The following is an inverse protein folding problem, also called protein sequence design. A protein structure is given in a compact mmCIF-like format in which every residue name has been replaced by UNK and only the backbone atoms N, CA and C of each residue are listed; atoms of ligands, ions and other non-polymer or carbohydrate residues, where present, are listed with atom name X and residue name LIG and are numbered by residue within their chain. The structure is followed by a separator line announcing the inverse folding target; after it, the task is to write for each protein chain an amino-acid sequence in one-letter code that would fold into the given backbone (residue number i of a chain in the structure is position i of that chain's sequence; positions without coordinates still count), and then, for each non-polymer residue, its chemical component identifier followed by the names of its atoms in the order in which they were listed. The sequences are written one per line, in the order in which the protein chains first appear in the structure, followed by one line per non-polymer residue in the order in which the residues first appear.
data_IF_735371859720
#
_entry.id   IF_735371859720
#
_cell.length_a   1.000
_cell.length_b   1.000
_cell.length_c   1.000
_cell.angle_alpha   90.00
_cell.angle_beta   90.00
_cell.angle_gamma   90.00
#
_symmetry.space_group_name_H-M   'P 1'
#
loop_
_entity.id
_entity.type
_entity.pdbx_description
1 polymer ?
#
# COMPACT_ATOMS: atom_id res chain seq x y z
N UNK A 1 14.54 -6.07 -35.97
CA UNK A 1 13.17 -5.77 -35.63
C UNK A 1 12.53 -7.37 -34.69
N UNK A 2 13.11 -7.43 -33.57
CA UNK A 2 12.77 -8.72 -32.93
C UNK A 2 11.12 -8.26 -32.21
N UNK A 3 10.30 -9.44 -32.72
CA UNK A 3 8.82 -9.35 -31.98
C UNK A 3 9.19 -10.06 -30.62
N UNK A 4 8.26 -9.28 -29.36
CA UNK A 4 8.71 -9.92 -28.41
C UNK A 4 7.90 -11.33 -28.17
N UNK A 5 8.59 -12.25 -27.51
CA UNK A 5 8.20 -13.79 -27.64
C UNK A 5 7.13 -14.41 -27.41
N UNK A 6 6.65 -15.86 -28.30
CA UNK A 6 5.87 -16.29 -28.08
C UNK A 6 5.60 -17.68 -26.63
N UNK A 7 6.95 -17.21 -25.77
CA UNK A 7 7.36 -17.88 -24.61
C UNK A 7 6.55 -17.36 -23.78
N UNK A 8 5.89 -16.69 -23.29
CA UNK A 8 5.44 -15.84 -22.14
C UNK A 8 4.43 -16.49 -21.82
N UNK A 9 4.29 -17.09 -20.26
CA UNK A 9 2.74 -17.65 -20.23
C UNK A 9 2.00 -16.93 -19.93
N UNK A 10 0.81 -17.27 -20.27
CA UNK A 10 -0.54 -15.91 -20.69
C UNK A 10 -0.91 -15.24 -19.29
N UNK A 11 -0.67 -16.07 -18.30
CA UNK A 11 -0.65 -14.92 -16.85
C UNK A 11 0.20 -13.82 -16.90
N UNK A 12 1.57 -13.67 -17.21
CA UNK A 12 2.73 -12.91 -16.81
C UNK A 12 1.98 -11.73 -18.01
N UNK A 13 1.73 -12.02 -19.09
CA UNK A 13 1.15 -11.06 -19.99
C UNK A 13 0.05 -10.61 -19.34
N UNK A 14 -0.83 -11.24 -18.79
CA UNK A 14 -2.04 -10.29 -18.13
C UNK A 14 -1.93 -9.71 -17.06
N UNK A 15 -0.93 -10.05 -16.30
CA UNK A 15 -0.64 -9.09 -15.07
C UNK A 15 0.06 -8.21 -15.71
N UNK A 16 0.93 -8.11 -16.31
CA UNK A 16 2.03 -7.09 -17.00
C UNK A 16 0.65 -5.92 -18.12
N UNK A 17 -0.16 -6.47 -18.39
CA UNK A 17 -1.20 -5.49 -18.85
C UNK A 17 -2.40 -5.19 -17.73
N UNK A 18 -2.55 -5.64 -16.78
CA UNK A 18 -3.30 -5.20 -15.65
C UNK A 18 -1.99 -3.82 -14.79
N UNK A 19 -1.05 -4.42 -14.39
CA UNK A 19 -0.18 -2.99 -14.26
C UNK A 19 -0.25 -2.07 -15.25
N UNK A 20 0.44 -1.71 -16.52
CA UNK A 20 -0.22 -0.58 -17.12
C UNK A 20 -1.17 -0.10 -17.29
N UNK A 21 -2.67 -1.15 -17.45
CA UNK A 21 -3.95 -0.41 -17.47
C UNK A 21 -4.14 0.67 -16.14
N UNK A 22 -3.54 -0.05 -14.65
CA UNK A 22 -3.81 0.57 -13.66
C UNK A 22 -3.01 1.80 -13.27
N UNK A 23 -0.86 1.78 -14.15
CA UNK A 23 -0.49 2.81 -13.89
C UNK A 23 -1.31 4.12 -14.61
N UNK A 24 -1.88 3.59 -15.83
CA UNK A 24 -2.72 5.10 -16.32
C UNK A 24 -3.39 5.52 -15.77
N UNK A 25 -4.44 5.16 -14.99
CA UNK A 25 -6.22 5.02 -14.79
C UNK A 25 -5.60 6.25 -13.62
N UNK A 26 -4.71 7.01 -13.24
CA UNK A 26 -4.85 8.32 -12.42
C UNK A 26 -5.01 9.56 -13.41
N UNK A 27 -4.63 9.44 -14.55
CA UNK A 27 -4.64 10.73 -14.99
C UNK A 27 -6.09 10.80 -15.49
N UNK A 28 -6.89 9.64 -15.09
CA UNK A 28 -8.69 9.75 -15.56
C UNK A 28 -9.48 11.00 -13.72
N UNK A 29 -8.65 10.61 -13.03
CA UNK A 29 -9.47 10.88 -11.72
C UNK A 29 -9.41 9.66 -10.77
N UNK A 30 -9.97 9.85 -9.88
CA UNK A 30 -10.07 8.67 -8.82
C UNK A 30 -11.32 7.66 -8.70
N UNK A 31 -11.98 8.22 -9.28
CA UNK A 31 -13.39 7.26 -9.62
C UNK A 31 -12.90 6.74 -10.73
N UNK A 32 -12.63 7.08 -11.86
CA UNK A 32 -12.15 6.05 -12.90
C UNK A 32 -11.03 5.28 -12.86
N UNK A 33 -10.13 5.85 -11.92
CA UNK A 33 -9.03 4.71 -11.40
C UNK A 33 -9.65 3.54 -10.37
N UNK A 34 -10.74 3.68 -9.89
CA UNK A 34 -11.53 2.57 -9.33
C UNK A 34 -12.46 2.31 -10.19
N UNK A 35 -12.89 2.39 -11.10
CA UNK A 35 -13.83 1.79 -12.20
C UNK A 35 -12.57 0.73 -12.85
N UNK A 36 -11.29 1.35 -13.14
CA UNK A 36 -9.86 0.23 -13.76
C UNK A 36 -9.77 -1.17 -12.75
N UNK A 37 -9.64 -0.65 -11.17
CA UNK A 37 -9.64 -1.49 -10.27
C UNK A 37 -10.41 -2.62 -10.45
N UNK A 38 -11.99 -2.18 -10.24
CA UNK A 38 -12.62 -3.31 -10.73
C UNK A 38 -12.62 -3.69 -11.42
N UNK A 39 -12.21 -3.41 -12.51
CA UNK A 39 -12.36 -4.47 -13.56
C UNK A 39 -11.04 -5.37 -13.72
N UNK A 40 -10.08 -5.00 -13.17
CA UNK A 40 -9.29 -6.00 -13.30
C UNK A 40 -9.83 -7.17 -12.29
N UNK A 41 -9.91 -6.54 -10.88
CA UNK A 41 -10.55 -7.06 -9.58
C UNK A 41 -11.77 -8.33 -10.03
N UNK A 42 -12.17 -8.38 -11.71
CA UNK A 42 -13.10 -9.15 -12.24
C UNK A 42 -11.85 -10.73 -12.91
N UNK A 43 -10.69 -10.54 -13.44
CA UNK A 43 -10.27 -11.50 -13.90
C UNK A 43 -10.45 -12.89 -12.84
N UNK A 44 -10.49 -13.81 -13.84
CA UNK A 44 -10.85 -15.68 -13.48
C UNK A 44 -9.70 -15.85 -12.43
N UNK A 45 -8.63 -15.12 -12.37
CA UNK A 45 -7.06 -15.59 -11.85
C UNK A 45 -7.48 -14.62 -10.46
N UNK A 46 -7.92 -14.69 -9.71
CA UNK A 46 -8.05 -14.00 -8.27
C UNK A 46 -6.63 -13.86 -7.69
N UNK A 47 -6.08 -14.72 -7.61
CA UNK A 47 -4.76 -14.09 -6.93
C UNK A 47 -3.78 -13.24 -7.43
N UNK A 48 -3.56 -13.28 -9.50
CA UNK A 48 -2.96 -12.38 -9.40
C UNK A 48 -3.54 -10.59 -9.94
N UNK A 49 -4.84 -11.08 -10.19
CA UNK A 49 -5.50 -10.18 -10.38
C UNK A 49 -5.33 -8.92 -8.62
N UNK A 50 -5.75 -9.74 -7.39
CA UNK A 50 -5.15 -8.59 -5.96
C UNK A 50 -4.41 -8.24 -6.06
N UNK A 51 -2.84 -9.15 -6.31
CA UNK A 51 -1.54 -8.84 -6.18
C UNK A 51 -1.36 -7.61 -7.53
N UNK A 52 -1.78 -7.41 -7.99
CA UNK A 52 -1.80 -6.39 -9.43
C UNK A 52 -2.39 -5.26 -8.50
N UNK A 53 -3.56 -5.25 -8.36
CA UNK A 53 -4.59 -4.03 -7.27
C UNK A 53 -3.39 -3.45 -6.59
N UNK A 54 -3.06 -4.62 -5.14
CA UNK A 54 -1.89 -4.58 -4.68
C UNK A 54 -0.45 -3.85 -4.55
N UNK A 55 0.22 -4.21 -5.40
CA UNK A 55 0.74 -3.68 -6.41
C UNK A 55 0.38 -1.56 -6.33
N UNK A 56 -0.56 -1.86 -7.06
CA UNK A 56 -1.02 -0.05 -7.77
C UNK A 56 -1.26 0.35 -6.61
N UNK A 57 -2.21 -0.05 -5.17
CA UNK A 57 -2.22 0.86 -3.89
C UNK A 57 -1.10 1.09 -3.66
N UNK A 58 0.10 0.18 -3.29
CA UNK A 58 1.20 0.63 -2.99
C UNK A 58 2.19 1.90 -3.28
N UNK A 59 1.82 1.79 -5.03
CA UNK A 59 2.84 2.88 -5.64
C UNK A 59 1.42 4.05 -5.17
N UNK A 60 0.49 4.00 -5.64
CA UNK A 60 -0.30 5.27 -5.85
C UNK A 60 -0.52 6.05 -4.16
N UNK A 61 -0.39 4.96 -3.43
CA UNK A 61 -0.65 5.80 -1.90
C UNK A 61 0.67 6.59 -1.17
N UNK A 62 1.87 5.65 -1.34
CA UNK A 62 3.11 6.61 -2.00
C UNK A 62 2.97 7.81 -2.04
N UNK A 63 2.81 8.07 -3.41
CA UNK A 63 2.59 9.38 -4.13
C UNK A 63 1.64 9.99 -3.01
N UNK A 64 0.34 9.44 -2.66
CA UNK A 64 -0.62 10.34 -2.12
C UNK A 64 0.10 10.94 -0.39
N UNK A 65 0.81 10.13 0.14
CA UNK A 65 0.97 9.89 0.85
C UNK A 65 0.96 11.42 2.10
N UNK A 66 1.74 12.22 1.00
CA UNK A 66 1.94 13.63 1.46
C UNK A 66 0.34 14.85 0.51
N UNK A 67 0.09 14.44 0.12
CA UNK A 67 -1.48 14.98 -0.87
C UNK A 67 -2.07 14.67 0.12
N UNK A 68 -3.68 16.02 -0.15
CA UNK A 68 -4.98 16.16 0.55
C UNK A 68 -5.73 15.32 -0.20
N UNK A 69 -5.23 14.34 -1.28
CA UNK A 69 -6.69 14.10 -2.34
C UNK A 69 -6.35 11.99 -1.75
N UNK A 70 -5.32 11.91 -0.81
CA UNK A 70 -5.47 10.47 -0.18
C UNK A 70 -6.83 10.19 0.16
N UNK A 71 -7.44 10.79 1.15
CA UNK A 71 -8.81 10.54 1.88
C UNK A 71 -10.07 9.93 0.67
N UNK A 72 -10.12 11.12 -0.27
CA UNK A 72 -11.48 11.02 -1.13
C UNK A 72 -10.98 9.64 -2.10
N UNK A 73 -9.49 9.69 -3.04
CA UNK A 73 -8.91 8.35 -3.34
C UNK A 73 -9.25 6.74 -2.47
N UNK A 74 -9.10 7.22 -1.03
CA UNK A 74 -9.37 5.78 -0.16
C UNK A 74 -10.37 5.54 -0.26
N UNK A 75 -11.15 6.46 0.03
CA UNK A 75 -13.07 5.72 0.15
C UNK A 75 -13.84 5.40 -1.56
N UNK A 76 -13.26 6.24 -2.67
CA UNK A 76 -13.40 5.40 -3.94
C UNK A 76 -12.89 4.50 -4.00
N UNK A 77 -11.67 4.16 -4.04
CA UNK A 77 -10.97 2.38 -3.52
C UNK A 77 -11.62 1.71 -2.61
N UNK A 78 -12.16 2.08 -1.37
CA UNK A 78 -12.78 1.17 -0.33
C UNK A 78 -14.44 0.67 -0.79
N UNK A 79 -14.65 1.74 -2.08
CA UNK A 79 -15.91 1.30 -2.51
C UNK A 79 -15.58 0.03 -3.92
N UNK A 80 -14.57 0.06 -4.40
CA UNK A 80 -14.20 -0.71 -5.74
C UNK A 80 -13.16 -2.27 -4.94
N UNK A 81 -12.65 -2.17 -3.79
CA UNK A 81 -12.60 -3.38 -3.34
C UNK A 81 -12.76 -4.12 -2.12
N UNK A 82 -14.24 -3.68 -2.34
CA UNK A 82 -15.05 -4.13 -1.40
C UNK A 82 -15.64 -5.82 -1.42
N UNK A 83 -15.53 -6.75 -0.27
CA UNK A 83 -14.76 -8.01 -0.99
C UNK A 83 -14.06 -9.09 -0.83
N UNK A 84 -12.92 -7.90 -1.05
CA UNK A 84 -11.31 -8.51 -1.62
C UNK A 84 -10.55 -8.27 -0.16
N UNK A 85 -10.59 -9.37 0.88
CA UNK A 85 -9.93 -9.21 2.12
C UNK A 85 -8.56 -8.62 2.39
N UNK A 86 -7.88 -8.83 1.03
CA UNK A 86 -6.16 -8.41 1.38
C UNK A 86 -6.17 -7.31 0.24
N UNK A 87 -6.52 -6.83 -0.55
CA UNK A 87 -6.74 -5.52 -0.92
C UNK A 87 -7.41 -4.63 0.34
N UNK A 88 -8.61 -4.97 1.00
CA UNK A 88 -9.02 -4.01 1.49
C UNK A 88 -8.24 -3.52 3.32
N UNK A 89 -7.39 -4.50 3.62
CA UNK A 89 -6.15 -4.84 4.20
C UNK A 89 -5.28 -3.93 3.89
N UNK A 90 -4.73 -3.79 2.88
CA UNK A 90 -3.75 -3.06 2.10
C UNK A 90 -4.24 -1.93 2.03
N UNK A 91 -5.11 -1.11 1.82
CA UNK A 91 -5.66 0.12 1.94
C UNK A 91 -5.99 0.51 3.33
N UNK A 92 -6.45 -0.17 4.27
CA UNK A 92 -6.83 0.18 5.56
C UNK A 92 -5.02 0.23 6.16
N UNK A 93 -3.83 -0.60 5.69
CA UNK A 93 -2.83 0.04 6.47
C UNK A 93 -1.94 1.49 5.85
N UNK A 94 -1.83 1.41 4.57
CA UNK A 94 -1.96 2.52 4.00
C UNK A 94 -2.93 3.94 4.59
N UNK A 95 -3.69 3.86 4.80
CA UNK A 95 -5.09 5.06 5.84
C UNK A 95 -4.31 5.63 6.81
N UNK A 96 -3.85 3.85 7.77
CA UNK A 96 -2.97 4.58 9.19
C UNK A 96 -2.18 5.27 8.84
N UNK A 97 -1.01 4.39 7.68
CA UNK A 97 0.00 5.37 7.72
C UNK A 97 0.31 6.62 7.58
N UNK A 98 -1.16 7.20 6.67
CA UNK A 98 -1.40 8.73 6.38
C UNK A 98 -1.72 8.54 7.98
N UNK A 99 -3.03 8.72 8.27
CA UNK A 99 -3.07 9.22 9.57
C UNK A 99 -2.00 9.45 10.81
N UNK A 100 -0.97 8.71 10.86
CA UNK A 100 0.20 9.04 11.64
C UNK A 100 1.18 9.87 10.94
N UNK A 101 1.50 10.11 9.72
CA UNK A 101 2.27 10.70 8.78
C UNK A 101 1.36 12.60 9.22
N UNK A 102 0.42 12.59 9.21
CA UNK A 102 -0.65 13.59 9.36
C UNK A 102 -0.56 13.85 11.07
N UNK A 103 -0.50 13.60 11.99
CA UNK A 103 -0.09 13.78 13.24
C UNK A 103 -1.65 13.55 13.65
N UNK A 104 -2.76 13.00 12.60
CA UNK A 104 -3.95 12.58 12.83
C UNK A 104 -4.05 11.40 13.84
N UNK A 105 -5.24 11.41 15.31
CA UNK A 105 -5.53 10.17 15.94
C UNK A 105 -5.37 9.38 15.06
N UNK A 106 -4.71 7.64 15.62
CA UNK A 106 -3.94 6.47 15.08
C UNK A 106 -4.45 5.86 16.53
N UNK A 107 -4.42 4.13 15.98
CA UNK A 107 -4.49 2.97 16.93
C UNK A 107 -3.21 2.73 16.87
N UNK A 108 -2.72 3.06 18.14
CA UNK A 108 -1.53 1.78 18.78
C UNK A 108 -2.01 -0.19 18.40
N UNK A 109 -2.91 -0.11 18.63
CA UNK A 109 -3.31 -1.39 18.61
C UNK A 109 -3.00 -1.81 17.19
N UNK A 110 -3.83 -0.80 16.28
CA UNK A 110 -3.97 -1.32 15.08
C UNK A 110 -2.34 -1.43 14.41
N UNK A 111 -1.61 -0.17 14.66
CA UNK A 111 -0.63 -0.28 14.59
C UNK A 111 0.74 -1.80 14.66
N UNK A 112 0.34 -2.09 16.02
CA UNK A 112 1.32 -3.29 16.41
C UNK A 112 0.26 -4.62 15.60
N UNK A 113 -0.78 -4.72 15.41
CA UNK A 113 -1.57 -5.74 14.76
C UNK A 113 -1.26 -6.12 13.30
N UNK A 114 -0.89 -4.95 12.62
CA UNK A 114 -0.54 -4.83 11.30
C UNK A 114 -0.10 -5.89 10.56
N UNK A 115 0.05 -5.99 9.40
CA UNK A 115 0.81 -6.85 8.60
C UNK A 115 2.35 -6.64 8.88
N UNK A 116 3.26 -7.88 8.70
CA UNK A 116 4.44 -7.45 8.83
C UNK A 116 5.06 -6.36 7.41
N UNK A 117 4.55 -6.22 6.61
CA UNK A 117 4.50 -5.03 4.83
C UNK A 117 4.66 -3.80 5.84
N UNK A 118 3.39 -3.81 6.80
CA UNK A 118 2.84 -2.24 7.01
C UNK A 118 3.93 -2.05 8.29
N UNK A 119 3.79 -3.06 9.03
CA UNK A 119 5.19 -2.23 10.03
C UNK A 119 6.26 -2.12 9.85
N UNK A 120 6.97 -2.83 8.61
CA UNK A 120 8.24 -2.73 7.68
C UNK A 120 8.40 -0.97 7.35
N UNK A 121 6.89 -1.11 6.39
CA UNK A 121 6.56 0.49 6.07
C UNK A 121 6.70 1.53 6.93
N UNK A 122 6.02 1.60 7.79
CA UNK A 122 5.70 2.65 8.90
C UNK A 122 7.25 2.90 9.55
N UNK A 123 7.89 1.75 9.73
CA UNK A 123 9.92 2.22 10.23
C UNK A 123 10.30 2.33 9.38
N UNK A 124 10.45 2.57 8.45
CA UNK A 124 10.97 3.20 6.92
C UNK A 124 10.23 4.30 7.00
N UNK A 125 9.17 5.05 6.44
CA UNK A 125 8.57 6.23 6.18
C UNK A 125 8.17 7.11 7.03
N UNK A 126 7.50 6.71 8.73
CA UNK A 126 7.10 7.74 9.38
C UNK A 126 8.14 8.18 10.13
N UNK A 127 7.88 9.45 10.55
CA UNK A 127 8.74 10.60 11.52
C UNK A 127 8.04 10.64 12.45
N UNK A 128 6.99 10.40 12.56
CA UNK A 128 6.75 10.33 14.10
C UNK A 128 7.44 9.84 15.41
N UNK A 129 8.08 9.97 16.05
CA UNK A 129 8.55 9.75 17.39
C UNK A 129 8.15 8.60 18.12
N UNK A 130 6.62 8.83 18.69
CA UNK A 130 5.88 7.83 19.35
C UNK A 130 5.63 6.41 18.04
N UNK A 131 4.96 6.59 16.96
CA UNK A 131 4.98 5.29 16.24
C UNK A 131 6.47 4.70 16.46
N UNK A 132 7.07 5.24 16.39
CA UNK A 132 8.55 4.40 16.00
C UNK A 132 9.11 4.39 17.30
N UNK A 133 8.54 4.59 18.83
CA UNK A 133 8.99 3.95 19.97
C UNK A 133 7.96 2.83 19.87
N UNK A 134 7.26 3.10 19.94
CA UNK A 134 5.74 1.94 20.06
C UNK A 134 6.28 0.67 19.24
N UNK A 135 6.69 0.51 17.94
CA UNK A 135 7.30 -0.13 16.67
C UNK A 135 8.77 -0.60 17.13
N UNK A 136 9.56 -0.07 18.08
CA UNK A 136 10.90 -0.29 18.43
C UNK A 136 10.53 -1.41 19.74
N UNK A 137 9.49 -1.25 20.43
CA UNK A 137 8.87 -2.30 21.66
C UNK A 137 8.21 -3.29 21.12
N UNK A 138 7.31 -2.78 20.08
CA UNK A 138 6.36 -3.84 20.23
C UNK A 138 5.79 -4.35 18.68
N UNK A 139 6.79 -4.00 17.80
CA UNK A 139 6.38 -4.73 16.82
C UNK A 139 6.35 -6.13 16.58
N UNK A 140 5.78 -6.90 15.67
CA UNK A 140 5.79 -8.54 15.50
C UNK A 140 7.39 -8.90 15.09
N UNK A 141 8.11 -8.53 14.18
CA UNK A 141 9.45 -8.90 13.91
C UNK A 141 10.27 -8.24 14.61
N UNK A 142 11.57 -9.34 15.22
CA UNK A 142 12.48 -8.49 15.79
C UNK A 142 13.09 -7.63 14.55
N UNK A 143 13.35 -7.62 13.37
CA UNK A 143 13.71 -6.89 12.42
C UNK A 143 12.96 -5.47 12.22
N UNK A 144 11.99 -5.47 12.67
CA UNK A 144 11.34 -4.08 12.31
C UNK A 144 11.71 -3.16 13.54
N UNK A 145 11.27 -4.23 14.95
CA UNK A 145 11.91 -3.21 16.34
C UNK A 145 13.29 -3.13 15.79
N UNK A 146 14.20 -3.83 15.71
CA UNK A 146 15.20 -3.16 15.58
C UNK A 146 15.57 -2.13 14.21
N UNK A 147 14.88 -1.72 13.49
CA UNK A 147 15.15 -0.89 12.65
C UNK A 147 14.47 0.60 12.53
N UNK A 148 13.41 0.51 13.46
CA UNK A 148 12.95 1.20 14.25
C UNK A 148 13.77 1.99 15.63
N UNK A 149 14.10 1.10 16.32
CA UNK A 149 14.87 1.45 16.97
C UNK A 149 16.50 2.67 16.66
N UNK A 150 17.24 1.93 15.83
CA UNK A 150 18.20 2.18 14.89
C UNK A 150 17.71 3.96 14.30
N UNK A 151 16.55 4.06 13.85
CA UNK A 151 15.70 5.58 13.41
C UNK A 151 15.63 6.43 14.78
N UNK A 152 15.52 5.66 15.16
CA UNK A 152 15.34 6.78 16.82
C UNK A 152 16.82 7.07 17.54
N UNK A 153 17.68 6.45 16.94
CA UNK A 153 18.86 6.77 17.72
C UNK A 153 19.69 7.86 16.76
N UNK A 154 19.61 7.40 15.44
CA UNK A 154 19.95 8.61 14.03
C UNK A 154 19.32 9.88 14.35
N UNK A 155 18.26 10.08 15.01
CA UNK A 155 18.00 11.12 15.26
C UNK A 155 18.37 11.92 16.66
N UNK A 156 18.68 11.12 17.83
CA UNK A 156 19.05 11.77 19.02
C UNK A 156 20.51 11.97 19.16
N UNK A 157 21.04 11.91 17.86
CA UNK A 157 22.11 12.33 17.33
C UNK A 157 22.61 13.53 16.51
N UNK A 158 21.43 14.19 16.42
CA UNK A 158 21.92 15.04 15.78
C UNK A 158 21.09 16.18 16.37
#
# INVERSE_FOLDING_TARGET
MNRPGDDTPPEHWRYARHLEALASAPDHGAEAEAEVVATVLRDPDRVMAESAVVTHLDRRAAQLLADGEFRAWADDMAAALAGRPFPERRLREWSLLKAVTRGEPWSAEELTAASDWCQRTAARLLTSYEALSLLATAARTRRVRNAAAERLRRRTTV
#
